data_IF_319203753042
#
_entry.id   IF_319203753042
#
_cell.length_a   1.000
_cell.length_b   1.000
_cell.length_c   1.000
_cell.angle_alpha   90.00
_cell.angle_beta   90.00
_cell.angle_gamma   90.00
#
_symmetry.space_group_name_H-M   'P 1'
#
loop_
_entity.id
_entity.type
_entity.pdbx_description
1 polymer ?
#
# COMPACT_ATOMS: atom_id res chain seq x y z
N UNK A 1 -7.49 -18.36 2.74
CA UNK A 1 -6.27 -17.79 3.20
C UNK A 1 -5.18 -18.98 3.54
N UNK A 2 -3.83 -19.16 3.68
CA UNK A 2 -2.81 -19.67 4.28
C UNK A 2 -2.31 -18.95 5.31
N UNK A 3 -2.83 -19.28 6.33
CA UNK A 3 -1.90 -18.84 7.47
C UNK A 3 -0.65 -19.69 8.45
N UNK A 4 0.49 -18.89 8.34
CA UNK A 4 1.44 -19.84 8.90
C UNK A 4 1.75 -18.93 10.41
N UNK A 5 1.66 -19.66 11.42
CA UNK A 5 1.71 -19.08 12.88
C UNK A 5 2.80 -19.74 13.51
N UNK A 6 3.49 -18.51 14.21
CA UNK A 6 4.93 -19.39 15.35
C UNK A 6 4.77 -18.17 16.90
N UNK A 7 5.18 -19.21 17.19
CA UNK A 7 5.12 -19.14 18.61
C UNK A 7 6.31 -18.74 19.68
N UNK A 8 6.35 -18.08 20.32
CA UNK A 8 8.38 -17.60 20.89
C UNK A 8 7.99 -17.11 22.01
N UNK A 9 7.90 -17.48 23.53
CA UNK A 9 7.33 -17.20 24.59
C UNK A 9 8.43 -15.39 24.70
N UNK A 10 9.89 -15.94 24.27
CA UNK A 10 10.96 -15.66 24.79
C UNK A 10 10.72 -13.67 23.96
N UNK A 11 10.12 -13.14 22.79
CA UNK A 11 9.83 -12.65 21.91
C UNK A 11 9.73 -10.96 22.61
N UNK A 12 10.76 -10.55 21.91
CA UNK A 12 11.30 -9.16 22.75
C UNK A 12 9.48 -7.99 21.62
N UNK A 13 9.64 -8.46 20.70
CA UNK A 13 8.52 -8.13 19.59
C UNK A 13 7.14 -9.40 18.94
N UNK A 14 6.01 -8.76 18.93
CA UNK A 14 5.25 -9.74 18.00
C UNK A 14 5.08 -9.02 16.81
N UNK A 15 4.59 -9.82 15.65
CA UNK A 15 4.78 -9.26 14.52
C UNK A 15 3.64 -10.11 13.78
N UNK A 16 2.92 -9.74 12.64
CA UNK A 16 2.04 -9.95 11.49
C UNK A 16 1.84 -9.36 10.08
N UNK A 17 2.14 -10.54 9.29
CA UNK A 17 1.85 -9.63 7.94
C UNK A 17 0.97 -10.40 7.16
N UNK A 18 0.81 -9.92 5.99
CA UNK A 18 -0.53 -10.09 5.22
C UNK A 18 0.02 -9.66 3.34
N UNK A 19 -0.07 -10.87 2.81
CA UNK A 19 0.30 -10.87 1.47
C UNK A 19 -0.83 -11.14 0.52
N UNK A 20 -0.84 -9.97 -0.14
CA UNK A 20 -1.83 -10.52 -1.33
C UNK A 20 -1.54 -10.35 -2.61
N UNK A 21 -2.00 -12.03 -3.10
CA UNK A 21 -1.49 -12.28 -4.10
C UNK A 21 -1.90 -11.13 -5.85
N UNK A 22 -2.18 -10.71 -5.35
CA UNK A 22 -2.38 -9.17 -6.60
C UNK A 22 -0.95 -7.82 -6.59
N UNK A 23 -0.42 -7.34 -7.60
CA UNK A 23 0.40 -6.68 -7.63
C UNK A 23 0.29 -5.67 -9.04
N UNK A 24 1.12 -4.50 -9.16
CA UNK A 24 1.05 -3.71 -10.36
C UNK A 24 0.89 -4.50 -11.94
N UNK A 25 1.17 -5.56 -11.99
CA UNK A 25 0.50 -6.12 -12.84
C UNK A 25 -1.16 -6.34 -13.37
N UNK A 26 -1.39 -6.34 -12.67
CA UNK A 26 -2.91 -6.66 -12.82
C UNK A 26 -3.67 -5.50 -13.04
N UNK A 27 -2.68 -4.32 -13.21
CA UNK A 27 -3.15 -2.35 -12.99
C UNK A 27 -4.01 -2.40 -14.20
N UNK A 28 -5.28 -1.83 -13.91
CA UNK A 28 -5.83 -1.77 -15.19
C UNK A 28 -4.94 -0.52 -16.41
N UNK A 29 -4.80 -0.70 -17.62
CA UNK A 29 -4.14 0.29 -18.60
C UNK A 29 -4.54 1.48 -18.09
N UNK A 30 -5.36 2.18 -17.82
CA UNK A 30 -6.21 3.56 -17.46
C UNK A 30 -6.03 3.84 -15.98
N UNK A 31 -5.59 3.03 -15.42
CA UNK A 31 -4.76 2.92 -14.05
C UNK A 31 -3.74 2.78 -13.47
N UNK A 32 -2.63 3.06 -14.50
CA UNK A 32 -1.12 2.38 -13.61
C UNK A 32 -0.76 2.51 -12.61
N UNK A 33 -0.44 2.17 -11.75
CA UNK A 33 -0.09 2.02 -10.25
C UNK A 33 -1.23 2.37 -9.36
N UNK A 34 -2.28 1.41 -9.60
CA UNK A 34 -3.64 1.66 -8.91
C UNK A 34 -3.25 0.57 -7.57
N UNK A 35 -2.59 -0.87 -7.67
CA UNK A 35 -1.93 -1.64 -6.56
C UNK A 35 -1.45 -0.40 -5.70
N UNK A 36 -0.20 -0.21 -6.15
CA UNK A 36 1.03 0.86 -5.51
C UNK A 36 -0.47 1.76 -4.32
N UNK A 37 -0.89 2.99 -5.54
CA UNK A 37 -1.89 3.58 -4.73
C UNK A 37 -3.31 3.16 -3.52
N UNK A 38 -3.55 1.78 -3.77
CA UNK A 38 -4.12 1.20 -2.91
C UNK A 38 -3.26 0.76 -1.82
N UNK A 39 -2.22 0.60 -1.87
CA UNK A 39 -1.52 0.63 -0.74
C UNK A 39 -1.29 1.19 0.17
N UNK A 40 -1.04 2.35 -0.32
CA UNK A 40 -1.27 3.89 0.63
C UNK A 40 -2.93 3.59 1.13
N UNK A 41 -3.80 3.92 0.34
CA UNK A 41 -5.07 4.26 0.80
C UNK A 41 -5.60 3.56 1.51
N UNK A 42 -5.05 2.15 1.70
CA UNK A 42 -5.72 0.91 2.58
C UNK A 42 -5.71 1.72 4.25
N UNK A 43 -4.49 2.47 4.43
CA UNK A 43 -4.36 3.04 5.71
C UNK A 43 -4.95 4.09 5.78
N UNK A 44 -5.95 4.70 5.30
CA UNK A 44 -6.63 5.95 5.56
C UNK A 44 -7.91 6.18 6.43
N UNK A 45 -7.93 4.77 7.63
CA UNK A 45 -9.27 4.85 8.15
C UNK A 45 -9.85 3.55 7.37
N UNK A 46 -10.55 2.79 8.71
CA UNK A 46 -11.86 1.75 8.49
C UNK A 46 -13.27 2.08 9.10
N UNK A 47 -13.93 1.30 9.03
CA UNK A 47 -15.20 1.84 9.78
C UNK A 47 -15.41 1.47 10.84
N UNK A 48 -14.25 0.64 11.66
CA UNK A 48 -14.24 0.64 13.01
C UNK A 48 -12.67 1.12 13.52
N UNK A 49 -11.72 1.96 12.61
CA UNK A 49 -11.13 2.58 13.17
C UNK A 49 -11.17 3.53 11.84
N UNK A 50 -12.08 5.15 12.36
CA UNK A 50 -11.94 6.09 10.94
C UNK A 50 -10.56 6.94 11.38
N UNK A 51 -10.26 6.90 12.12
CA UNK A 51 -9.02 8.10 11.87
C UNK A 51 -8.06 7.45 10.88
N UNK A 52 -7.81 8.76 9.63
CA UNK A 52 -6.63 8.37 8.87
C UNK A 52 -5.42 7.87 9.45
N UNK A 53 -4.49 8.21 10.74
CA UNK A 53 -3.71 8.17 11.26
C UNK A 53 -3.22 7.43 12.16
N UNK A 54 -4.49 6.66 12.82
CA UNK A 54 -5.22 5.88 14.17
C UNK A 54 -4.53 4.83 14.16
N UNK A 55 -3.70 3.39 13.16
CA UNK A 55 -3.40 2.80 13.27
C UNK A 55 -1.80 2.95 13.04
N UNK A 56 -1.27 3.79 12.06
CA UNK A 56 0.39 3.97 12.48
C UNK A 56 0.30 4.85 13.68
N UNK A 57 -0.33 5.84 14.88
CA UNK A 57 0.25 6.24 15.49
C UNK A 57 0.16 4.92 16.77
N UNK A 58 -1.35 4.36 16.68
CA UNK A 58 -0.82 3.13 17.61
C UNK A 58 0.10 2.07 17.48
N UNK A 59 0.46 2.05 16.10
CA UNK A 59 1.83 1.21 15.88
C UNK A 59 2.57 1.96 16.77
N UNK A 60 3.18 3.24 16.31
CA UNK A 60 4.64 3.95 17.00
C UNK A 60 4.13 4.19 18.69
N UNK A 61 3.26 4.41 19.25
CA UNK A 61 2.60 4.55 20.45
C UNK A 61 3.47 3.26 21.00
N UNK A 62 2.79 2.10 20.38
CA UNK A 62 3.76 0.45 21.10
C UNK A 62 5.13 0.02 20.63
N UNK A 63 5.64 1.26 20.07
CA UNK A 63 7.36 0.45 20.20
C UNK A 63 7.38 -0.01 18.76
N UNK A 64 6.52 -0.21 17.86
CA UNK A 64 6.42 -0.34 16.68
C UNK A 64 6.50 -0.36 15.64
N UNK A 65 6.82 -0.54 14.41
CA UNK A 65 6.83 -0.33 12.84
C UNK A 65 5.67 -0.76 11.61
N UNK A 66 5.51 -0.35 11.12
CA UNK A 66 4.64 -0.66 9.93
C UNK A 66 5.64 -0.36 8.76
N UNK A 67 4.94 -1.13 7.27
CA UNK A 67 5.41 -1.26 6.34
C UNK A 67 4.75 -1.75 5.19
N UNK A 68 4.13 -1.35 4.00
CA UNK A 68 3.89 -2.05 3.07
C UNK A 68 4.68 -1.99 1.87
N UNK A 69 4.49 -2.50 0.95
CA UNK A 69 5.11 -3.05 -0.55
C UNK A 69 4.57 -3.58 -1.61
N UNK A 70 4.53 -2.75 -2.59
CA UNK A 70 3.63 -3.55 -3.70
C UNK A 70 4.79 -3.99 -5.01
N UNK A 71 5.11 -5.08 -4.94
CA UNK A 71 5.41 -5.93 -6.46
C UNK A 71 4.70 -6.08 -7.43
N UNK A 72 5.13 -6.61 -8.36
CA UNK A 72 5.18 -6.75 -9.54
C UNK A 72 3.05 -7.72 -9.40
N UNK A 73 3.33 -8.87 -8.37
CA UNK A 73 2.33 -9.67 -8.68
C UNK A 73 1.57 -10.39 -6.48
N UNK A 74 2.52 -8.99 -6.32
CA UNK A 74 1.64 -8.75 -4.74
C UNK A 74 2.14 -8.00 -3.96
N UNK A 75 0.94 -7.85 -3.45
CA UNK A 75 0.89 -6.36 -2.12
C UNK A 75 1.39 -6.71 -1.00
N UNK A 76 2.54 -6.32 -0.11
CA UNK A 76 2.21 -7.00 1.30
C UNK A 76 2.62 -5.83 2.52
N UNK A 77 2.13 -6.37 3.87
CA UNK A 77 1.73 -5.28 4.65
C UNK A 77 1.86 -5.73 6.06
N UNK A 78 3.06 -4.74 6.73
CA UNK A 78 3.30 -5.93 7.39
C UNK A 78 3.24 -4.56 9.02
N UNK A 79 3.33 -5.30 10.31
CA UNK A 79 4.01 -4.39 11.25
C UNK A 79 4.76 -5.48 12.34
N UNK A 80 5.15 -5.05 13.33
CA UNK A 80 5.98 -5.17 14.37
C UNK A 80 5.35 -4.58 15.38
N UNK A 81 5.17 -4.64 16.70
CA UNK A 81 4.86 -4.47 17.86
C UNK A 81 5.34 -4.61 19.45
N UNK A 82 5.06 -4.15 20.77
CA UNK A 82 5.26 -4.70 21.88
C UNK A 82 4.16 -6.02 22.18
N UNK A 83 4.45 -7.05 22.70
CA UNK A 83 3.85 -7.95 22.59
C UNK A 83 2.58 -7.96 23.01
N UNK A 84 2.36 -6.72 24.44
CA UNK A 84 0.88 -7.01 24.91
C UNK A 84 0.18 -5.92 24.46
N UNK A 85 0.51 -5.02 22.96
CA UNK A 85 -0.13 -4.58 22.40
C UNK A 85 -1.06 -5.36 20.90
N UNK A 86 -0.32 -6.41 20.60
CA UNK A 86 -0.57 -7.31 19.30
C UNK A 86 -1.69 -7.98 19.01
N UNK A 87 -2.65 -8.09 20.39
CA UNK A 87 -4.09 -8.50 19.68
C UNK A 87 -4.45 -7.37 19.42
N UNK A 88 -4.63 -5.73 20.02
CA UNK A 88 -5.36 -5.13 19.31
C UNK A 88 -4.84 -4.10 17.41
N UNK A 89 -3.10 -4.28 17.94
CA UNK A 89 -2.62 -4.17 16.75
C UNK A 89 -3.66 -5.04 15.08
N UNK A 90 -3.28 -6.21 15.41
CA UNK A 90 -4.19 -6.91 14.31
C UNK A 90 -5.30 -6.83 14.26
N UNK A 91 -6.53 -6.73 15.50
CA UNK A 91 -7.50 -6.01 14.99
C UNK A 91 -7.85 -4.87 13.92
N UNK A 92 -6.78 -3.77 15.17
CA UNK A 92 -6.38 -2.74 13.62
C UNK A 92 -6.24 -2.79 11.95
N UNK A 93 -5.10 -3.76 11.90
CA UNK A 93 -4.74 -4.34 10.75
C UNK A 93 -5.44 -4.85 10.06
N UNK A 94 -5.98 -6.07 10.71
CA UNK A 94 -7.31 -6.58 9.82
C UNK A 94 -8.35 -6.02 9.28
N UNK A 95 -9.00 -4.62 9.33
CA UNK A 95 -9.73 -3.68 9.34
C UNK A 95 -9.17 -3.00 8.24
N UNK A 96 -8.10 -2.64 8.01
CA UNK A 96 -7.56 -2.74 6.87
C UNK A 96 -7.85 -3.06 5.14
N UNK A 97 -8.06 -4.56 5.58
CA UNK A 97 -9.02 -5.66 4.43
C UNK A 97 -10.24 -5.58 4.13
N UNK A 98 -10.89 -5.49 5.09
CA UNK A 98 -12.64 -6.07 5.44
C UNK A 98 -13.38 -5.00 5.29
N UNK A 99 -13.01 -3.15 5.82
CA UNK A 99 -14.09 -2.03 5.46
C UNK A 99 -13.11 -0.73 5.64
N UNK A 100 -12.31 -1.24 4.59
CA UNK A 100 -11.45 0.56 4.45
C UNK A 100 -12.23 1.32 3.86
N UNK A 101 -12.47 2.95 4.22
CA UNK A 101 -13.53 3.69 4.06
C UNK A 101 -13.28 4.80 2.99
N UNK A 102 -11.82 4.53 2.50
CA UNK A 102 -11.68 5.63 0.98
C UNK A 102 -12.22 6.81 0.94
N UNK A 103 -12.03 7.28 2.11
CA UNK A 103 -12.48 9.06 1.87
C UNK A 103 -12.43 9.68 1.29
N UNK A 104 -13.21 10.32 0.58
CA UNK A 104 -12.75 11.30 -0.78
C UNK A 104 -11.70 12.25 -0.80
N UNK A 105 -11.97 12.94 0.58
CA UNK A 105 -11.02 13.95 0.67
C UNK A 105 -9.45 13.63 1.15
N UNK A 106 -9.29 12.20 1.76
CA UNK A 106 -8.18 11.58 1.96
C UNK A 106 -7.43 11.18 0.62
N UNK A 107 -8.24 10.35 0.22
CA UNK A 107 -7.91 9.59 -1.51
C UNK A 107 -7.00 10.83 -2.04
N UNK A 108 -7.42 11.86 -2.04
CA UNK A 108 -7.08 13.31 -3.11
C UNK A 108 -5.91 13.75 -2.48
N UNK A 109 -5.89 13.22 -1.12
CA UNK A 109 -4.67 14.26 -0.43
C UNK A 109 -3.47 13.15 -0.93
N UNK A 110 -3.46 11.65 -0.95
CA UNK A 110 -2.88 10.61 -0.81
C UNK A 110 -2.17 10.67 -2.89
N UNK A 111 -2.93 10.83 -3.43
CA UNK A 111 -2.76 11.03 -5.07
C UNK A 111 -1.23 11.41 -5.18
N UNK A 112 -1.79 12.83 -4.43
CA UNK A 112 -0.35 13.65 -4.53
C UNK A 112 0.88 13.42 -3.43
N UNK A 113 0.40 12.39 -2.64
CA UNK A 113 1.56 11.86 -1.98
C UNK A 113 2.46 11.08 -2.91
N UNK A 114 1.44 10.18 -3.57
CA UNK A 114 2.30 9.18 -4.52
C UNK A 114 2.88 10.09 -5.88
N UNK A 115 2.05 10.90 -6.24
CA UNK A 115 2.97 11.64 -7.33
C UNK A 115 4.02 12.20 -6.68
N UNK A 116 4.54 13.19 -5.48
CA UNK A 116 5.52 13.33 -4.94
C UNK A 116 6.50 11.76 -4.90
N UNK A 117 6.20 10.96 -4.65
CA UNK A 117 6.77 9.60 -4.44
C UNK A 117 7.68 9.50 -5.89
N UNK A 118 6.71 9.27 -6.95
CA UNK A 118 6.71 9.41 -8.45
C UNK A 118 8.63 10.36 -8.98
N UNK A 119 7.88 11.58 -8.30
CA UNK A 119 8.64 12.48 -9.30
C UNK A 119 10.28 12.28 -8.18
N UNK A 120 10.42 12.45 -6.43
CA UNK A 120 11.22 11.85 -6.05
C UNK A 120 11.88 10.39 -6.42
N UNK A 121 11.43 9.61 -7.12
CA UNK A 121 11.91 8.20 -8.23
C UNK A 121 12.73 8.76 -9.44
N UNK A 122 12.58 9.52 -10.15
CA UNK A 122 13.25 10.16 -11.04
C UNK A 122 14.84 10.62 -11.18
N UNK A 123 15.33 10.38 -9.78
CA UNK A 123 16.68 10.76 -9.64
C UNK A 123 17.30 9.28 -9.31
N UNK A 124 16.64 8.32 -8.79
CA UNK A 124 16.63 6.89 -8.64
C UNK A 124 17.46 5.94 -9.93
N UNK A 125 18.36 6.09 -10.20
CA UNK A 125 19.16 5.18 -11.20
C UNK A 125 18.58 4.04 -11.62
N UNK A 126 18.35 3.01 -10.35
CA UNK A 126 17.14 2.17 -10.82
C UNK A 126 16.06 1.88 -11.26
N UNK A 127 15.32 3.36 -11.12
CA UNK A 127 14.00 3.43 -11.60
C UNK A 127 14.12 3.98 -12.78
N UNK A 128 15.39 4.74 -13.05
CA UNK A 128 15.72 5.17 -14.57
C UNK A 128 16.14 3.82 -15.59
N UNK A 129 16.66 2.64 -14.99
CA UNK A 129 16.76 1.54 -15.57
C UNK A 129 15.48 0.98 -15.92
N UNK A 130 14.62 1.03 -15.35
CA UNK A 130 13.48 0.11 -14.99
C UNK A 130 13.05 0.95 -16.15
N UNK A 131 12.88 1.97 -16.35
CA UNK A 131 11.90 3.06 -17.05
C UNK A 131 12.35 2.39 -18.61
N UNK A 132 13.95 2.37 -18.56
CA UNK A 132 14.20 2.23 -19.83
C UNK A 132 13.95 0.39 -20.39
N UNK A 133 14.30 -0.29 -19.53
CA UNK A 133 13.71 -1.51 -19.48
C UNK A 133 11.78 -1.69 -20.18
N UNK A 134 11.18 -0.99 -19.80
CA UNK A 134 9.82 -0.62 -19.57
C UNK A 134 9.71 -0.47 -20.89
N UNK A 135 9.97 0.43 -21.82
CA UNK A 135 10.17 0.90 -23.34
C UNK A 135 10.43 0.31 -23.83
N UNK A 136 11.31 -1.05 -23.82
CA UNK A 136 11.76 -1.95 -24.48
C UNK A 136 11.15 -3.35 -24.77
N UNK A 137 10.31 -3.42 -24.00
CA UNK A 137 9.66 -4.29 -23.49
C UNK A 137 8.07 -4.22 -24.87
N UNK A 138 7.48 -5.35 -24.89
CA UNK A 138 6.24 -5.76 -25.57
C UNK A 138 5.24 -5.04 -24.93
N UNK A 139 4.48 -4.09 -25.34
CA UNK A 139 3.27 -3.20 -24.77
C UNK A 139 1.93 -3.85 -24.38
N UNK A 140 2.12 -4.96 -25.07
CA UNK A 140 1.32 -6.07 -24.45
C UNK A 140 1.41 -6.55 -23.40
N UNK A 141 2.68 -6.71 -22.64
CA UNK A 141 3.16 -7.38 -21.67
C UNK A 141 2.85 -6.37 -20.20
N UNK A 142 2.43 -7.12 -19.07
CA UNK A 142 2.00 -5.93 -18.10
C UNK A 142 3.49 -5.43 -17.66
N UNK A 143 4.69 -6.18 -17.70
CA UNK A 143 5.78 -5.51 -17.05
C UNK A 143 6.60 -4.34 -18.09
N UNK A 144 5.64 -3.81 -19.19
CA UNK A 144 6.01 -2.47 -19.79
C UNK A 144 5.21 -1.38 -18.21
N UNK A 145 3.89 -2.27 -18.37
CA UNK A 145 3.26 -0.85 -17.35
C UNK A 145 4.02 0.08 -16.06
N UNK A 146 3.85 1.24 -16.16
CA UNK A 146 4.68 2.01 -14.92
C UNK A 146 3.77 1.71 -13.61
N UNK A 147 4.32 1.16 -12.79
CA UNK A 147 4.08 0.24 -11.61
C UNK A 147 3.80 1.06 -10.56
N UNK A 148 4.66 2.52 -10.28
CA UNK A 148 4.51 3.47 -9.13
C UNK A 148 2.79 4.83 -9.54
N UNK A 149 2.61 4.66 -10.38
CA UNK A 149 1.57 6.03 -10.23
C UNK A 149 1.58 7.06 -10.20
N UNK A 150 1.13 8.09 -10.60
CA UNK A 150 1.34 9.83 -10.37
C UNK A 150 0.04 10.60 -10.88
N UNK A 151 -0.21 11.49 -10.78
CA UNK A 151 -1.53 12.28 -10.90
C UNK A 151 -2.10 12.04 -12.17
N UNK A 152 -0.95 11.87 -13.19
CA UNK A 152 -1.58 11.53 -14.53
C UNK A 152 -1.92 10.20 -14.56
N UNK A 153 -1.31 9.21 -14.43
CA UNK A 153 -1.97 7.53 -14.50
C UNK A 153 -3.01 7.42 -13.68
N UNK A 154 -3.45 8.36 -12.50
CA UNK A 154 -4.50 8.59 -11.64
C UNK A 154 -5.72 9.43 -11.63
N UNK A 155 -5.24 10.21 -12.87
CA UNK A 155 -6.07 11.54 -12.76
C UNK A 155 -8.10 11.29 -13.04
N UNK A 156 -7.97 9.65 -13.64
CA UNK A 156 -9.24 9.51 -13.40
C UNK A 156 -9.83 9.36 -12.01
N UNK A 157 -9.23 8.97 -10.85
CA UNK A 157 -9.60 8.95 -9.60
C UNK A 157 -9.68 10.40 -9.26
N UNK A 158 -9.13 11.18 -9.80
CA UNK A 158 -9.45 12.84 -9.04
C UNK A 158 -10.67 13.46 -9.52
N UNK A 159 -11.14 13.31 -10.48
CA UNK A 159 -12.54 13.45 -11.03
C UNK A 159 -13.64 13.54 -10.02
N UNK A 160 -14.90 14.33 -9.91
CA UNK A 160 -15.95 13.42 -9.19
C UNK A 160 -16.70 12.73 -10.29
N UNK A 161 -16.74 11.66 -9.02
CA UNK A 161 -17.86 10.55 -9.43
C UNK A 161 -19.20 11.37 -9.52
N UNK A 162 -19.93 11.53 -11.01
CA UNK A 162 -20.91 11.92 -11.09
C UNK A 162 -22.12 10.84 -10.56
N UNK A 163 -22.94 11.34 -9.60
CA UNK A 163 -24.04 10.39 -8.60
C UNK A 163 -24.99 9.70 -10.20
#
# INVERSE_FOLDING_TARGET
MMVLYTSDPDASKAAASLSVNVGSFVDPPEFQGLAHFLEHAIHLGSTKYPGANEYQVFIQSNQGYMNAETCKERTTYHFTISPNAFAEALDRFSQLFISPLFDKGRVQKELHAVDSESKGNLQNLVEQENSVIRSLLDPAHPASKYSCGNLETLDSLNQPIDE
#
